data_IF_234896759475
#
_entry.id   IF_234896759475
#
_cell.length_a   1.000
_cell.length_b   1.000
_cell.length_c   1.000
_cell.angle_alpha   90.00
_cell.angle_beta   90.00
_cell.angle_gamma   90.00
#
_symmetry.space_group_name_H-M   'P 1'
#
loop_
_entity.id
_entity.type
_entity.pdbx_description
1 polymer ?
#
# COMPACT_ATOMS: atom_id res chain seq x y z
N UNK A 1 -41.30 3.20 54.75
CA UNK A 1 -39.97 3.17 53.39
C UNK A 1 -40.22 3.16 52.61
N UNK A 2 -39.44 4.06 51.75
CA UNK A 2 -39.58 3.74 50.13
C UNK A 2 -38.32 3.65 49.95
N UNK A 3 -37.24 2.66 49.42
CA UNK A 3 -35.92 2.66 49.37
C UNK A 3 -36.20 2.46 47.95
N UNK A 4 -36.01 3.63 47.50
CA UNK A 4 -34.88 4.32 45.93
C UNK A 4 -33.92 3.88 45.92
N UNK A 5 -34.30 2.50 45.28
CA UNK A 5 -32.43 2.06 44.71
C UNK A 5 -32.40 3.00 43.51
N UNK A 6 -31.64 3.66 43.04
CA UNK A 6 -31.22 4.07 42.22
C UNK A 6 -30.38 3.47 41.43
N UNK A 7 -30.68 3.15 40.18
CA UNK A 7 -30.31 2.08 39.69
C UNK A 7 -29.35 3.13 38.78
N UNK A 8 -28.10 3.16 39.15
CA UNK A 8 -26.83 3.91 38.25
C UNK A 8 -26.57 2.81 37.23
N UNK A 9 -27.70 3.39 35.99
CA UNK A 9 -26.95 2.24 35.11
C UNK A 9 -25.90 3.03 34.43
N UNK A 10 -24.65 2.37 34.86
CA UNK A 10 -22.83 2.34 34.50
C UNK A 10 -23.33 2.04 32.86
N UNK A 11 -23.40 3.49 31.90
CA UNK A 11 -23.35 2.65 30.49
C UNK A 11 -21.58 3.02 30.31
N UNK A 12 -21.18 1.75 30.53
CA UNK A 12 -20.14 1.46 30.14
C UNK A 12 -20.02 1.76 28.28
N UNK A 13 -19.41 3.11 28.12
CA UNK A 13 -19.49 3.45 26.48
C UNK A 13 -18.37 2.24 26.34
N UNK A 14 -18.33 1.16 26.13
CA UNK A 14 -18.14 0.77 24.79
C UNK A 14 -16.97 1.32 23.94
N UNK A 15 -16.27 2.53 24.15
CA UNK A 15 -15.11 2.94 23.21
C UNK A 15 -14.59 1.66 22.15
N UNK A 16 -15.27 1.06 21.63
CA UNK A 16 -14.02 0.14 20.95
C UNK A 16 -13.43 1.09 19.78
N UNK A 17 -11.97 1.30 20.30
CA UNK A 17 -11.51 1.93 19.91
C UNK A 17 -10.88 1.22 18.44
N UNK A 18 -12.07 1.93 17.62
CA UNK A 18 -11.31 1.80 15.80
C UNK A 18 -10.61 2.05 15.62
N UNK A 19 -9.88 0.93 14.86
CA UNK A 19 -8.45 1.55 14.49
C UNK A 19 -8.38 2.27 12.76
N UNK A 20 -7.81 3.59 13.25
CA UNK A 20 -8.07 4.31 11.79
C UNK A 20 -7.34 3.95 11.05
N UNK A 21 -8.10 4.34 9.57
CA UNK A 21 -7.63 3.79 8.16
C UNK A 21 -6.13 4.01 7.90
N UNK A 22 -5.25 4.95 8.63
CA UNK A 22 -4.08 4.66 8.67
C UNK A 22 -3.41 3.76 9.26
N UNK A 23 -3.89 3.50 10.89
CA UNK A 23 -3.20 2.42 11.18
C UNK A 23 -3.28 0.95 10.76
N UNK A 24 -4.50 0.97 10.25
CA UNK A 24 -5.02 -0.07 9.38
C UNK A 24 -3.68 -0.53 8.45
N UNK A 25 -3.68 0.53 7.46
CA UNK A 25 -3.14 0.31 6.28
C UNK A 25 -2.04 0.18 6.49
N UNK A 26 -1.13 0.95 7.81
CA UNK A 26 0.48 0.47 8.19
C UNK A 26 0.66 -0.81 8.64
N UNK A 27 -0.30 -1.26 9.59
CA UNK A 27 -0.52 -2.64 10.37
C UNK A 27 -0.42 -3.64 8.72
N UNK A 28 -1.51 -3.36 7.86
CA UNK A 28 -1.55 -4.29 6.77
C UNK A 28 -0.21 -4.39 5.68
N UNK A 29 0.24 -3.49 5.61
CA UNK A 29 1.65 -3.17 4.86
C UNK A 29 2.90 -4.07 5.70
N UNK A 30 2.86 -3.91 6.87
CA UNK A 30 3.55 -4.15 7.50
C UNK A 30 3.79 -5.62 7.72
N UNK A 31 2.60 -6.82 7.55
CA UNK A 31 2.27 -8.04 7.96
C UNK A 31 2.41 -8.63 6.56
N UNK A 32 1.97 -7.80 5.47
CA UNK A 32 2.12 -8.17 4.29
C UNK A 32 3.93 -8.57 3.74
N UNK A 33 4.33 -7.38 3.99
CA UNK A 33 5.98 -7.48 4.46
C UNK A 33 7.05 -8.54 4.67
N UNK A 34 5.96 -8.72 5.96
CA UNK A 34 6.32 -9.24 7.13
C UNK A 34 6.55 -11.29 6.43
N UNK A 35 5.09 -11.74 5.98
CA UNK A 35 4.62 -12.59 5.32
C UNK A 35 4.74 -13.11 4.01
N UNK A 36 5.07 -11.92 3.33
CA UNK A 36 5.48 -12.21 1.97
C UNK A 36 6.76 -12.23 1.28
N UNK A 37 7.07 -10.86 1.67
CA UNK A 37 8.26 -10.45 1.28
C UNK A 37 9.85 -11.13 1.43
N UNK A 38 10.48 -11.16 0.36
CA UNK A 38 10.51 -10.64 -0.92
C UNK A 38 9.72 -11.69 -1.40
N UNK A 39 8.68 -11.15 -2.67
CA UNK A 39 7.93 -12.07 -3.19
C UNK A 39 8.57 -11.79 -5.02
N UNK A 40 8.57 -12.93 -5.36
CA UNK A 40 8.89 -12.75 -6.99
C UNK A 40 7.55 -13.01 -7.87
N UNK A 41 6.76 -11.31 -8.41
CA UNK A 41 6.00 -11.15 -8.83
C UNK A 41 6.16 -11.43 -10.41
N UNK A 42 6.97 -11.50 -10.77
CA UNK A 42 6.97 -11.85 -12.33
C UNK A 42 8.83 -12.27 -12.28
N UNK A 43 8.98 -13.15 -13.43
CA UNK A 43 9.97 -13.90 -13.53
C UNK A 43 11.81 -12.77 -13.30
N UNK A 44 11.68 -11.93 -13.73
CA UNK A 44 12.87 -10.69 -13.04
C UNK A 44 12.27 -9.46 -12.10
N UNK A 45 11.36 -9.68 -10.96
CA UNK A 45 11.14 -8.94 -10.55
C UNK A 45 10.67 -9.80 -9.32
N UNK A 46 11.04 -8.70 -8.35
CA UNK A 46 10.38 -9.09 -6.87
C UNK A 46 10.29 -7.68 -5.81
N UNK A 47 9.32 -8.47 -5.40
CA UNK A 47 9.05 -7.39 -4.16
C UNK A 47 9.29 -7.04 -2.90
N UNK A 48 9.98 -5.96 -2.56
CA UNK A 48 10.82 -6.20 -1.40
C UNK A 48 10.25 -6.08 -0.25
N UNK A 49 9.48 -4.75 -0.11
CA UNK A 49 8.64 -4.45 0.44
C UNK A 49 7.64 -3.21 0.26
N UNK A 50 6.50 -3.40 1.09
CA UNK A 50 5.29 -2.37 0.68
C UNK A 50 5.20 -1.65 2.06
N UNK A 51 5.32 -0.84 1.97
CA UNK A 51 5.34 0.89 3.49
C UNK A 51 4.04 1.70 3.15
N UNK A 52 3.72 1.83 4.01
CA UNK A 52 2.89 3.64 4.27
C UNK A 52 3.62 4.40 4.67
N UNK A 53 4.12 5.04 3.85
CA UNK A 53 4.63 6.75 3.60
C UNK A 53 3.10 7.79 4.60
N UNK A 54 2.82 7.67 6.15
CA UNK A 54 2.03 8.41 7.03
C UNK A 54 1.34 9.70 6.57
N UNK A 55 2.94 11.09 6.09
CA UNK A 55 2.70 12.34 5.89
C UNK A 55 1.70 12.16 4.84
N UNK A 56 1.93 11.44 4.20
CA UNK A 56 1.61 11.43 2.65
C UNK A 56 0.26 10.82 2.22
N UNK A 57 -0.22 9.81 3.17
CA UNK A 57 -0.53 9.02 3.15
C UNK A 57 -0.98 8.00 1.27
N UNK A 58 0.66 8.13 1.00
CA UNK A 58 1.25 6.71 0.00
C UNK A 58 1.57 5.66 0.51
N UNK A 59 0.96 4.42 -0.35
CA UNK A 59 1.20 3.16 0.19
C UNK A 59 2.31 3.20 -1.09
N UNK A 60 3.77 2.57 -0.40
CA UNK A 60 5.10 2.50 -1.58
C UNK A 60 4.76 1.15 -1.68
N UNK A 61 5.08 0.74 -2.92
CA UNK A 61 5.41 -0.52 -3.74
C UNK A 61 6.95 -0.69 -3.96
N UNK A 62 7.99 -1.64 -3.46
CA UNK A 62 9.52 -1.49 -3.44
C UNK A 62 9.51 -2.76 -4.40
N UNK A 63 10.19 -3.01 -5.43
CA UNK A 63 10.63 -3.50 -6.28
C UNK A 63 12.04 -3.65 -7.05
N UNK A 64 12.77 -4.69 -6.78
CA UNK A 64 13.89 -5.00 -7.52
C UNK A 64 14.05 -5.81 -8.61
N UNK A 65 14.77 -5.26 -9.93
CA UNK A 65 14.55 -6.03 -11.20
C UNK A 65 15.87 -6.75 -11.37
N UNK A 66 15.80 -7.72 -12.07
CA UNK A 66 17.00 -8.40 -12.28
C UNK A 66 17.26 -8.69 -14.25
N UNK A 67 18.23 -9.03 -14.69
CA UNK A 67 18.42 -9.80 -15.89
C UNK A 67 18.04 -9.03 -16.74
N UNK A 68 17.87 -8.92 -17.97
CA UNK A 68 17.80 -8.16 -19.39
C UNK A 68 16.83 -7.06 -18.92
N UNK A 69 16.18 -6.98 -18.25
CA UNK A 69 15.18 -5.84 -17.90
C UNK A 69 15.73 -5.01 -16.52
N UNK A 70 16.67 -4.92 -16.70
CA UNK A 70 17.79 -4.66 -15.61
C UNK A 70 18.40 -3.27 -16.04
N UNK A 71 17.37 -2.33 -16.62
CA UNK A 71 17.50 -1.70 -17.72
C UNK A 71 16.19 -0.51 -17.93
N UNK A 72 16.51 0.62 -17.44
CA UNK A 72 15.89 1.75 -17.54
C UNK A 72 14.61 1.67 -18.92
N UNK A 73 15.74 1.80 -19.92
CA UNK A 73 14.68 1.89 -21.54
C UNK A 73 14.35 0.68 -21.69
N UNK A 74 14.62 -0.49 -21.42
CA UNK A 74 14.05 -1.90 -21.97
C UNK A 74 12.83 -2.33 -21.16
N UNK A 75 12.60 -1.43 -19.56
CA UNK A 75 11.66 -2.12 -18.43
C UNK A 75 10.30 -1.10 -18.95
N UNK A 76 10.80 0.53 -19.62
CA UNK A 76 9.82 1.23 -19.75
C UNK A 76 9.07 1.20 -21.43
N UNK A 77 9.73 0.18 -22.15
CA UNK A 77 9.08 0.05 -23.30
C UNK A 77 7.96 -0.50 -23.60
N UNK A 78 7.19 -1.48 -22.87
CA UNK A 78 5.84 -1.70 -22.85
C UNK A 78 4.91 -0.61 -21.88
N UNK A 79 5.28 0.31 -21.80
CA UNK A 79 4.44 1.47 -21.08
C UNK A 79 3.87 0.80 -19.53
N UNK A 80 4.61 0.73 -18.68
CA UNK A 80 4.27 0.05 -17.09
C UNK A 80 3.68 0.96 -16.19
N UNK A 81 3.31 2.11 -16.77
CA UNK A 81 2.50 3.20 -15.87
C UNK A 81 1.06 2.70 -16.49
N UNK A 82 1.29 2.25 -17.32
CA UNK A 82 -0.69 1.92 -18.01
C UNK A 82 -1.05 0.69 -17.38
N UNK A 83 -0.19 -0.35 -17.30
CA UNK A 83 -0.72 -2.05 -16.64
C UNK A 83 -0.93 -1.35 -14.97
N UNK A 84 0.37 -0.82 -14.52
CA UNK A 84 0.32 -0.35 -12.80
C UNK A 84 -1.12 0.18 -12.73
N UNK A 85 -1.44 1.19 -13.49
CA UNK A 85 -2.80 1.99 -13.26
C UNK A 85 -3.67 1.21 -13.51
N UNK A 86 -3.94 -0.14 -14.26
CA UNK A 86 -4.72 -0.32 -14.75
C UNK A 86 -5.33 -1.44 -13.35
N UNK A 87 -4.37 -2.28 -12.69
CA UNK A 87 -4.39 -3.08 -10.85
C UNK A 87 -4.56 -1.67 -10.28
N UNK A 88 -4.45 -0.84 -10.03
CA UNK A 88 -4.99 0.02 -9.31
C UNK A 88 -6.31 0.51 -8.98
N UNK A 89 -7.17 0.59 -10.31
CA UNK A 89 -8.48 0.65 -10.78
C UNK A 89 -9.09 -0.08 -10.04
N UNK A 90 -8.28 -1.53 -10.87
CA UNK A 90 -9.29 -3.15 -10.56
C UNK A 90 -9.39 -3.69 -9.80
N UNK A 91 -8.73 -2.93 -8.70
CA UNK A 91 -8.17 -3.99 -7.17
C UNK A 91 -9.11 -3.51 -6.26
N UNK A 92 -9.83 -4.16 -5.70
CA UNK A 92 -11.11 -4.49 -5.03
C UNK A 92 -10.92 -4.17 -3.69
N UNK A 93 -9.29 -4.86 -3.18
CA UNK A 93 -8.99 -4.61 -1.72
C UNK A 93 -8.22 -3.13 -1.31
N UNK A 94 -8.09 -2.40 -2.35
CA UNK A 94 -7.51 -1.45 -2.50
C UNK A 94 -9.05 0.57 -2.50
N UNK A 95 -10.26 -0.60 -2.40
CA UNK A 95 -11.00 0.21 -2.58
C UNK A 95 -11.09 1.36 -1.50
N UNK A 96 -11.33 0.90 -0.23
CA UNK A 96 -11.45 1.99 1.04
C UNK A 96 -10.09 3.16 0.70
N UNK A 97 -8.84 2.99 0.61
CA UNK A 97 -7.97 3.61 0.53
C UNK A 97 -8.00 4.83 -0.90
N UNK A 98 -8.42 4.34 -2.43
CA UNK A 98 -8.89 4.79 -3.16
C UNK A 98 -10.26 6.02 -2.55
N UNK A 99 -10.77 5.16 -2.08
CA UNK A 99 -11.72 6.24 -1.60
C UNK A 99 -11.70 7.62 -0.30
N UNK A 100 -10.60 7.08 0.21
CA UNK A 100 -9.95 8.04 0.95
C UNK A 100 -9.01 9.23 0.56
N UNK A 101 -8.50 8.62 -0.72
CA UNK A 101 -8.22 9.83 -1.72
C UNK A 101 -6.18 9.27 -1.34
N UNK A 102 -6.24 8.17 -1.21
CA UNK A 102 -4.21 8.08 -0.72
C UNK A 102 -3.54 7.65 -2.28
N UNK A 103 -2.44 7.89 -2.23
CA UNK A 103 -1.63 7.76 -3.32
C UNK A 103 -0.72 6.02 -3.19
N UNK A 104 -0.73 5.86 -4.60
CA UNK A 104 0.19 4.65 -4.72
C UNK A 104 1.35 4.87 -5.53
N UNK A 105 2.00 4.22 -4.65
CA UNK A 105 3.66 4.62 -5.42
C UNK A 105 4.19 3.42 -5.85
N UNK A 106 4.46 3.08 -6.92
CA UNK A 106 5.31 1.87 -7.24
C UNK A 106 6.82 2.01 -7.49
N UNK A 107 7.74 1.69 -7.13
CA UNK A 107 9.54 2.08 -7.72
C UNK A 107 10.66 0.82 -7.90
N UNK A 108 11.07 0.88 -8.88
CA UNK A 108 11.68 -0.16 -9.44
C UNK A 108 13.32 0.18 -9.45
N UNK A 109 14.27 -1.03 -8.57
CA UNK A 109 15.24 -0.22 -8.15
C UNK A 109 16.23 -1.40 -9.38
N UNK A 110 17.34 -0.96 -9.71
CA UNK A 110 18.07 -1.98 -10.30
C UNK A 110 18.97 -3.33 -8.97
N UNK A 111 18.84 -4.63 -9.64
CA UNK A 111 19.54 -5.62 -9.08
C UNK A 111 20.75 -5.88 -9.09
N UNK A 112 21.81 -4.78 -10.17
CA UNK A 112 23.18 -4.97 -10.46
C UNK A 112 23.87 -3.87 -10.31
N UNK A 113 22.88 -2.36 -9.64
CA UNK A 113 23.33 -1.47 -9.60
C UNK A 113 22.33 -0.76 -8.29
N UNK A 114 23.17 -1.53 -6.95
CA UNK A 114 22.40 -0.68 -5.89
C UNK A 114 21.90 0.62 -5.56
N UNK A 115 20.79 0.90 -5.46
CA UNK A 115 20.52 2.15 -5.22
C UNK A 115 19.94 3.34 -6.35
N UNK A 116 20.32 2.51 -7.81
CA UNK A 116 19.41 3.00 -9.13
C UNK A 116 18.23 2.41 -9.15
N UNK A 117 17.73 3.80 -8.97
CA UNK A 117 16.19 3.93 -9.54
C UNK A 117 15.96 3.51 -11.07
N UNK A 118 15.30 2.85 -12.01
CA UNK A 118 14.88 2.51 -13.16
C UNK A 118 13.63 3.02 -13.40
N UNK A 119 12.51 3.48 -12.72
CA UNK A 119 11.30 3.57 -12.71
C UNK A 119 10.61 3.51 -11.48
N UNK A 120 9.62 4.84 -11.74
CA UNK A 120 8.80 5.27 -10.85
C UNK A 120 7.31 5.61 -11.46
N UNK A 121 6.29 5.17 -10.81
CA UNK A 121 4.66 5.41 -11.55
C UNK A 121 4.02 6.09 -9.88
N UNK A 122 3.51 7.41 -9.86
CA UNK A 122 3.00 7.78 -8.84
C UNK A 122 1.20 7.64 -9.14
N UNK A 123 0.33 7.09 -8.90
CA UNK A 123 -1.08 7.66 -8.80
C UNK A 123 -1.86 7.97 -7.91
N UNK A 124 -2.87 8.97 -8.14
CA UNK A 124 -3.25 10.26 -7.31
C UNK A 124 -4.54 9.73 -7.71
N UNK A 125 -5.63 10.37 -6.89
CA UNK A 125 -7.41 10.58 -7.03
C UNK A 125 -7.72 10.65 -8.57
N UNK A 126 -7.26 11.74 -8.99
CA UNK A 126 -7.06 11.50 -10.43
C UNK A 126 -6.70 10.81 -11.69
N UNK A 127 -6.04 9.86 -11.54
CA UNK A 127 -5.38 8.69 -12.18
C UNK A 127 -6.36 7.82 -12.00
N UNK A 128 -6.82 7.20 -10.94
CA UNK A 128 -7.66 6.33 -10.78
C UNK A 128 -8.92 6.58 -10.80
N UNK A 129 -9.77 7.16 -10.56
CA UNK A 129 -10.65 7.68 -10.58
C UNK A 129 -11.51 7.76 -12.18
#
# INVERSE_FOLDING_TARGET
>A
MKKFITFIAILATITACQESLEDRCHRECVTYTQKHCPLQVDQNIVMDSMFLDRPTHTINYVYTVSGLIDDAAVLTRNNPREHLLVEVRNSTHLKRYKEAGYLFRDVYYSGKKKGTQLFEATFRVNDYR
#
